data_IF_386485350381
#
_entry.id   IF_386485350381
#
_cell.length_a   1.000
_cell.length_b   1.000
_cell.length_c   1.000
_cell.angle_alpha   90.00
_cell.angle_beta   90.00
_cell.angle_gamma   90.00
#
_symmetry.space_group_name_H-M   'P 1'
#
loop_
_entity.id
_entity.type
_entity.pdbx_description
1 polymer ?
#
# COMPACT_ATOMS: atom_id res chain seq x y z
N UNK A 1 4.17 11.86 23.28
CA UNK A 1 3.27 11.20 23.24
C UNK A 1 1.81 11.64 22.21
N UNK A 2 1.46 12.72 22.88
CA UNK A 2 -0.42 13.28 22.10
C UNK A 2 0.00 13.82 20.75
N UNK A 3 1.47 14.82 20.84
CA UNK A 3 1.02 15.25 19.44
C UNK A 3 2.01 14.22 18.35
N UNK A 4 2.66 12.94 18.94
CA UNK A 4 2.77 12.11 18.09
C UNK A 4 1.55 11.64 16.91
N UNK A 5 0.82 11.27 17.59
CA UNK A 5 -0.78 10.47 17.57
C UNK A 5 -1.34 11.77 16.58
N UNK A 6 -1.29 13.04 16.86
CA UNK A 6 -1.98 13.80 15.88
C UNK A 6 -1.52 13.55 14.60
N UNK A 7 -0.14 13.54 14.10
CA UNK A 7 0.09 13.26 13.11
C UNK A 7 -0.01 11.81 12.27
N UNK A 8 -0.18 11.07 13.19
CA UNK A 8 -0.19 9.61 12.88
C UNK A 8 -2.00 9.48 12.66
N UNK A 9 -2.56 10.31 12.92
CA UNK A 9 -4.43 10.44 13.05
C UNK A 9 -4.57 11.23 11.61
N UNK A 10 -3.97 12.43 11.18
CA UNK A 10 -4.22 13.12 10.02
C UNK A 10 -3.33 12.45 8.75
N UNK A 11 -2.66 11.98 8.93
CA UNK A 11 -1.89 11.02 7.81
C UNK A 11 -2.57 9.67 7.97
N UNK A 12 -3.49 9.09 8.47
CA UNK A 12 -4.61 7.81 8.66
C UNK A 12 -5.60 8.22 7.83
N UNK A 13 -6.46 9.49 8.52
CA UNK A 13 -8.15 9.46 8.05
C UNK A 13 -7.18 10.11 6.53
N UNK A 14 -6.51 10.65 5.78
CA UNK A 14 -6.24 10.59 4.35
C UNK A 14 -5.97 9.37 3.67
N UNK A 15 -5.03 8.99 4.33
CA UNK A 15 -4.81 7.08 3.87
C UNK A 15 -5.95 6.65 3.86
N UNK A 16 -6.48 6.51 4.17
CA UNK A 16 -8.01 5.83 4.59
C UNK A 16 -8.78 6.53 3.57
N UNK A 17 -9.19 7.10 3.48
CA UNK A 17 -9.96 8.15 2.35
C UNK A 17 -9.48 8.04 0.69
N UNK A 18 -8.05 8.02 0.75
CA UNK A 18 -7.47 7.71 -0.66
C UNK A 18 -7.57 6.38 -0.99
N UNK A 19 -7.04 5.24 -0.15
CA UNK A 19 -7.43 4.05 -0.74
C UNK A 19 -9.02 3.69 -0.85
N UNK A 20 -9.84 4.04 0.11
CA UNK A 20 -11.52 4.31 -0.21
C UNK A 20 -11.86 4.62 -1.58
N UNK A 21 -11.23 5.51 -1.84
CA UNK A 21 -11.46 6.35 -3.47
C UNK A 21 -11.22 5.58 -3.98
N UNK A 22 -9.89 5.55 -4.06
CA UNK A 22 -8.68 4.96 -5.31
C UNK A 22 -9.46 3.37 -6.21
N UNK A 23 -10.20 2.40 -4.14
CA UNK A 23 -10.22 1.32 -5.02
C UNK A 23 -11.77 1.43 -5.41
N UNK A 24 -12.57 2.09 -5.10
CA UNK A 24 -14.00 2.80 -5.89
C UNK A 24 -14.08 3.01 -7.23
N UNK A 25 -12.68 4.13 -7.97
CA UNK A 25 -12.42 4.47 -8.81
C UNK A 25 -11.89 3.00 -9.71
N UNK A 26 -10.89 2.54 -9.10
CA UNK A 26 -9.95 1.54 -9.99
C UNK A 26 -11.08 0.26 -10.20
N UNK A 27 -12.07 -0.19 -9.10
CA UNK A 27 -13.09 -1.25 -9.69
C UNK A 27 -13.74 -0.62 -10.95
N UNK A 28 -14.33 0.73 -10.62
CA UNK A 28 -15.30 0.90 -11.48
C UNK A 28 -14.99 1.26 -12.85
N UNK A 29 -13.49 1.72 -13.11
CA UNK A 29 -12.60 1.84 -14.36
C UNK A 29 -12.47 0.64 -15.18
N UNK A 30 -11.64 -0.39 -14.15
CA UNK A 30 -11.39 -1.78 -14.52
C UNK A 30 -12.21 -2.66 -13.91
N UNK A 31 -13.51 -3.02 -14.79
CA UNK A 31 -13.88 -4.08 -13.97
C UNK A 31 -13.21 -5.28 -14.12
N UNK A 32 -12.14 -6.16 -13.35
CA UNK A 32 -11.28 -6.93 -13.47
C UNK A 32 -11.56 -7.90 -12.31
N UNK A 33 -11.65 -9.54 -12.98
CA UNK A 33 -11.54 -10.50 -11.97
C UNK A 33 -10.09 -10.72 -10.99
N UNK A 34 -9.20 -9.98 -11.25
CA UNK A 34 -7.85 -10.03 -10.28
C UNK A 34 -8.29 -8.40 -9.60
N UNK A 35 -7.56 -9.00 -8.55
CA UNK A 35 -7.89 -7.99 -7.40
C UNK A 35 -7.21 -6.71 -7.72
N UNK A 36 -7.64 -5.76 -8.32
CA UNK A 36 -6.51 -4.87 -9.10
C UNK A 36 -6.21 -3.76 -8.38
N UNK A 37 -7.11 -3.09 -7.65
CA UNK A 37 -7.21 -2.25 -6.67
C UNK A 37 -6.46 -2.00 -5.49
N UNK A 38 -6.41 -3.10 -5.03
CA UNK A 38 -5.53 -4.38 -3.96
C UNK A 38 -4.34 -3.76 -3.71
N UNK A 39 -4.25 -4.65 -5.03
CA UNK A 39 -2.75 -4.74 -5.70
C UNK A 39 -1.75 -3.40 -6.12
N UNK A 40 -2.84 -2.44 -6.78
CA UNK A 40 -2.08 -1.29 -7.06
C UNK A 40 -1.97 -0.37 -6.04
N UNK A 41 -2.27 -0.33 -5.00
CA UNK A 41 -2.62 0.29 -3.90
C UNK A 41 -1.52 -0.40 -2.65
N UNK A 42 -1.42 -1.44 -2.69
CA UNK A 42 -0.05 -2.20 -1.86
C UNK A 42 0.97 -1.99 -2.61
N UNK A 43 0.93 -1.59 -4.22
CA UNK A 43 2.42 -1.97 -4.62
C UNK A 43 3.11 -0.13 -4.61
N UNK A 44 2.06 0.40 -5.02
CA UNK A 44 2.37 2.32 -4.95
C UNK A 44 2.74 2.74 -3.41
N UNK A 45 2.15 1.95 -2.23
CA UNK A 45 2.74 2.66 -1.16
C UNK A 45 3.97 1.84 -0.90
N UNK A 46 3.94 0.62 -1.19
CA UNK A 46 5.38 -0.33 -0.75
C UNK A 46 6.78 0.91 -1.26
N UNK A 47 6.45 1.37 -2.61
CA UNK A 47 7.56 2.28 -3.22
C UNK A 47 7.62 3.71 -2.44
N UNK A 48 6.51 4.41 -2.49
CA UNK A 48 6.41 5.39 -1.67
C UNK A 48 6.87 5.01 -0.44
N UNK A 49 6.82 4.52 0.82
CA UNK A 49 7.30 3.72 2.06
C UNK A 49 9.05 3.62 1.89
N UNK A 50 8.97 2.88 1.12
CA UNK A 50 10.37 3.33 0.79
C UNK A 50 11.23 4.18 0.29
N UNK A 51 10.84 4.69 -0.06
CA UNK A 51 11.12 6.64 -0.78
C UNK A 51 11.42 7.71 0.59
N UNK A 52 10.38 7.41 1.41
CA UNK A 52 10.88 8.22 2.49
C UNK A 52 11.28 8.05 3.45
N UNK A 53 11.59 6.28 3.40
CA UNK A 53 12.71 6.01 4.08
C UNK A 53 14.20 6.40 3.85
N UNK A 54 14.25 6.02 2.08
CA UNK A 54 15.62 6.66 1.47
C UNK A 54 15.69 7.67 1.45
N UNK A 55 15.29 8.72 1.81
CA UNK A 55 14.91 9.96 1.79
C UNK A 55 15.01 10.69 3.02
N UNK A 56 15.20 10.12 4.18
CA UNK A 56 15.91 10.29 5.64
C UNK A 56 14.83 11.42 5.97
N UNK A 57 13.69 10.63 5.19
CA UNK A 57 12.90 11.81 6.10
C UNK A 57 12.54 12.09 7.37
N UNK A 58 12.27 13.16 8.28
CA UNK A 58 12.24 13.77 9.91
C UNK A 58 11.29 12.96 10.27
N UNK A 59 11.27 12.67 11.55
CA UNK A 59 10.36 12.07 12.79
C UNK A 59 8.93 12.08 12.73
N UNK A 60 8.78 13.84 12.42
CA UNK A 60 7.49 13.71 12.12
C UNK A 60 6.46 13.42 10.94
N UNK A 61 7.19 13.48 9.99
CA UNK A 61 7.13 13.09 8.38
C UNK A 61 6.98 11.63 8.48
N UNK A 62 7.84 10.42 9.12
CA UNK A 62 7.79 9.78 9.04
C UNK A 62 6.25 8.57 9.84
N UNK A 63 5.71 9.47 10.99
CA UNK A 63 4.62 9.88 11.42
C UNK A 63 3.37 9.69 10.92
N UNK A 64 3.88 11.09 10.25
CA UNK A 64 1.98 11.61 9.17
C UNK A 64 2.21 11.00 8.50
N UNK A 65 3.51 10.88 7.42
CA UNK A 65 3.25 9.78 6.19
C UNK A 65 3.55 7.95 5.85
N UNK A 66 4.29 8.07 6.62
CA UNK A 66 4.89 6.31 6.61
C UNK A 66 4.07 5.57 7.77
N UNK A 67 3.79 6.07 9.27
CA UNK A 67 2.79 5.05 9.90
C UNK A 67 1.12 5.46 9.89
N UNK A 68 0.97 6.57 9.70
CA UNK A 68 -0.04 7.26 9.12
C UNK A 68 -0.74 7.23 7.76
N UNK A 69 -0.42 7.70 6.85
CA UNK A 69 -0.47 7.69 5.57
C UNK A 69 -0.62 6.25 5.21
N UNK A 70 0.92 6.21 4.59
CA UNK A 70 0.95 4.78 3.66
C UNK A 70 0.35 3.63 4.70
N UNK A 71 0.55 3.41 6.15
CA UNK A 71 -0.58 2.71 6.92
C UNK A 71 -1.31 2.58 6.84
N UNK A 72 -2.77 3.52 6.57
CA UNK A 72 -3.99 3.27 6.09
C UNK A 72 -4.33 3.30 4.73
N UNK A 73 -3.26 3.70 3.80
CA UNK A 73 -3.42 3.60 2.11
C UNK A 73 -3.11 2.27 1.64
N UNK A 74 -2.32 1.45 2.30
CA UNK A 74 -1.95 0.29 2.49
C UNK A 74 -2.80 -0.83 3.28
N UNK A 75 -3.31 -2.14 2.60
CA UNK A 75 -4.11 -3.06 3.15
C UNK A 75 -3.11 -4.58 3.23
N UNK A 76 -3.00 -5.00 4.09
CA UNK A 76 -2.75 -7.05 3.94
C UNK A 76 -4.04 -7.39 4.02
N UNK A 77 -4.89 -7.05 5.11
CA UNK A 77 -6.18 -8.04 5.60
C UNK A 77 -7.18 -7.55 4.53
N UNK A 78 -7.13 -6.74 3.66
CA UNK A 78 -7.98 -7.39 2.74
C UNK A 78 -7.51 -8.10 1.46
N UNK A 79 -6.10 -7.90 1.30
CA UNK A 79 -5.53 -8.47 0.45
C UNK A 79 -5.26 -10.21 0.59
N UNK A 80 -5.14 -10.51 2.06
CA UNK A 80 -5.75 -11.89 2.34
C UNK A 80 -7.07 -12.48 2.24
N UNK A 81 -8.07 -11.50 2.60
CA UNK A 81 -9.39 -11.68 2.72
C UNK A 81 -9.48 -12.12 0.76
N UNK A 82 -8.90 -11.66 -0.22
CA UNK A 82 -9.13 -11.44 -1.14
C UNK A 82 -8.58 -12.88 -1.72
N UNK A 83 -7.47 -13.04 -1.01
CA UNK A 83 -6.76 -14.61 -1.54
C UNK A 83 -7.61 -16.17 -1.32
N UNK A 84 -8.46 -15.65 0.30
CA UNK A 84 -9.16 -17.02 0.67
C UNK A 84 -10.57 -16.92 -0.08
N UNK A 85 -10.79 -15.69 -0.54
CA UNK A 85 -11.76 -15.61 -1.98
C UNK A 85 -11.83 -16.16 -3.23
N UNK A 86 -10.78 -16.31 -3.51
CA UNK A 86 -9.56 -17.02 -4.98
C UNK A 86 -9.82 -18.29 -4.56
N UNK A 87 -9.40 -19.26 -3.65
CA UNK A 87 -9.34 -19.74 -3.04
C UNK A 87 -10.75 -20.65 -2.86
N UNK A 88 -11.80 -20.06 -1.86
CA UNK A 88 -13.05 -20.67 -2.05
C UNK A 88 -13.86 -20.91 -3.67
N UNK A 89 -13.61 -19.49 -4.81
CA UNK A 89 -13.59 -19.69 -5.37
C UNK A 89 -13.14 -20.73 -6.74
N UNK A 90 -12.18 -21.30 -6.46
CA UNK A 90 -11.23 -22.57 -6.82
C UNK A 90 -10.43 -21.56 -8.03
N UNK A 91 -10.55 -20.50 -7.92
CA UNK A 91 -9.94 -19.03 -9.03
C UNK A 91 -8.26 -19.19 -8.75
N UNK A 92 -7.60 -20.57 -8.94
CA UNK A 92 -6.25 -20.45 -8.60
C UNK A 92 -5.20 -20.40 -9.76
N UNK A 93 -6.05 -19.75 -11.00
CA UNK A 93 -5.38 -19.17 -12.15
C UNK A 93 -5.11 -17.60 -11.74
N UNK A 94 -5.48 -17.09 -10.96
CA UNK A 94 -5.74 -15.43 -10.23
C UNK A 94 -5.49 -15.66 -9.09
N UNK A 95 -5.68 -16.14 -8.30
CA UNK A 95 -4.68 -16.34 -6.78
C UNK A 95 -3.44 -16.44 -6.60
N UNK A 96 -2.23 -17.74 -7.63
CA UNK A 96 -1.06 -17.49 -7.79
C UNK A 96 -0.76 -16.35 -8.04
N UNK A 97 -0.97 -16.23 -9.45
CA UNK A 97 -0.21 -14.60 -9.62
C UNK A 97 -0.44 -13.75 -8.76
N UNK A 98 -1.85 -13.20 -8.26
CA UNK A 98 -1.81 -12.42 -7.59
C UNK A 98 -1.00 -12.12 -5.71
N UNK A 99 -1.08 -13.75 -5.45
CA UNK A 99 0.16 -13.72 -4.13
C UNK A 99 1.13 -13.27 -4.36
N UNK A 100 1.77 -14.23 -5.57
CA UNK A 100 3.34 -14.31 -5.83
C UNK A 100 4.09 -12.55 -5.90
N UNK A 101 2.98 -11.99 -7.10
CA UNK A 101 3.22 -10.47 -7.60
C UNK A 101 3.44 -9.80 -6.69
N UNK A 102 2.34 -9.77 -5.82
CA UNK A 102 1.91 -8.70 -4.81
C UNK A 102 3.04 -8.78 -3.70
N UNK A 103 3.91 -10.12 -3.38
CA UNK A 103 5.15 -9.94 -2.56
C UNK A 103 6.40 -9.57 -3.22
N UNK A 104 6.41 -10.26 -4.51
CA UNK A 104 7.77 -9.59 -5.08
C UNK A 104 7.55 -8.86 -5.80
N UNK A 105 6.80 -8.01 -6.32
CA UNK A 105 7.10 -6.88 -6.26
C UNK A 105 6.95 -5.38 -5.28
N UNK A 106 5.93 -6.11 -4.22
CA UNK A 106 6.02 -5.26 -3.04
C UNK A 106 7.35 -4.94 -2.89
N UNK A 107 8.38 -5.78 -2.33
CA UNK A 107 9.76 -6.08 -2.22
C UNK A 107 10.29 -5.00 -2.87
N UNK A 108 10.50 -5.74 -3.93
CA UNK A 108 11.38 -4.80 -5.02
C UNK A 108 10.96 -3.39 -5.39
N UNK A 109 9.94 -2.80 -5.03
CA UNK A 109 9.63 -1.49 -5.03
C UNK A 109 9.93 -1.20 -3.62
N UNK A 110 9.86 -1.68 -2.74
CA UNK A 110 10.39 -1.44 -1.42
C UNK A 110 11.58 -0.84 -1.70
N UNK A 111 11.96 -1.65 -2.27
CA UNK A 111 13.61 -1.77 -2.32
C UNK A 111 14.11 -0.30 -3.39
N UNK A 112 13.52 -0.48 -4.39
CA UNK A 112 13.68 0.79 -5.28
C UNK A 112 13.62 1.81 -5.15
N UNK A 113 11.85 2.13 -4.34
CA UNK A 113 12.12 3.34 -3.57
C UNK A 113 13.36 4.06 -2.38
N UNK A 114 13.29 3.03 -1.49
CA UNK A 114 14.64 3.17 -0.85
C UNK A 114 16.15 3.84 -1.50
N UNK A 115 16.62 3.17 -2.43
CA UNK A 115 17.39 3.74 -4.00
C UNK A 115 17.36 5.09 -3.67
N UNK A 116 15.88 5.21 -4.95
CA UNK A 116 15.85 6.37 -5.15
C UNK A 116 15.72 7.63 -4.22
N UNK A 117 15.29 6.97 -2.68
CA UNK A 117 14.94 8.30 -1.72
C UNK A 117 16.63 8.65 -1.75
N UNK A 118 17.72 7.75 -1.68
CA UNK A 118 18.56 8.90 -0.90
C UNK A 118 19.53 9.39 -2.07
N UNK A 119 18.79 10.08 -3.16
CA UNK A 119 19.12 10.78 -3.97
C UNK A 119 18.40 12.30 -3.37
N UNK A 120 17.59 12.04 -2.53
CA UNK A 120 16.86 13.51 -1.85
C UNK A 120 17.44 13.95 -0.52
N UNK A 121 19.07 12.84 -0.22
CA UNK A 121 19.57 13.30 1.30
C UNK A 121 20.63 13.96 0.88
#
# INVERSE_FOLDING_TARGET
MVLNGIFIAIGAFFGAVSRFSLSRWINRAFPAKFPLATFFINLSGSFMLGLLFGAGAGSSWRLLLGTGFLGAFTTFSTFKLENIQLQADKKYHILVPYLVLSYLFGIALAFSGILLGKYFT
#
